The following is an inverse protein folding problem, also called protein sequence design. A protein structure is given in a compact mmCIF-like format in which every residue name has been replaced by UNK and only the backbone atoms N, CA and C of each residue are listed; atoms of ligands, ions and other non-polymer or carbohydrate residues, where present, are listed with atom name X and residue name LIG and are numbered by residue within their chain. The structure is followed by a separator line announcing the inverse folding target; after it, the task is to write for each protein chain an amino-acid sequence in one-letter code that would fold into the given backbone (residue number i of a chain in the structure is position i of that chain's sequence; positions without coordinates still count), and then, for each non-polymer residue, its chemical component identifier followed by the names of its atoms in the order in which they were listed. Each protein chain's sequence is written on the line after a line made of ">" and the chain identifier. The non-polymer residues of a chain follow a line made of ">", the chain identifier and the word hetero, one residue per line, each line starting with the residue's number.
data_IF_454180983433
#
_entry.id   IF_454180983433
#
_cell.length_a   1.000
_cell.length_b   1.000
_cell.length_c   1.000
_cell.angle_alpha   90.00
_cell.angle_beta   90.00
_cell.angle_gamma   90.00
#
_symmetry.space_group_name_H-M   'P 1'
#
loop_
_entity.id
_entity.type
_entity.pdbx_description
1 polymer ?
#
# COMPACT_ATOMS: atom_id res chain seq x y z
N UNK A 1 56.27 20.82 2.15
CA UNK A 1 54.47 21.22 2.41
C UNK A 1 54.31 20.72 0.74
N UNK A 2 54.51 20.38 -0.10
CA UNK A 2 53.95 19.78 -0.93
C UNK A 2 53.29 18.36 -1.42
N UNK A 3 54.08 17.21 -0.47
CA UNK A 3 53.85 16.03 -0.73
C UNK A 3 52.52 15.29 -0.25
N UNK A 4 51.98 16.14 0.61
CA UNK A 4 50.69 15.80 1.28
C UNK A 4 49.52 16.02 0.30
N UNK A 5 48.98 17.00 -0.36
CA UNK A 5 48.52 17.56 -1.10
C UNK A 5 48.33 16.44 -2.27
N UNK A 6 48.80 15.60 -2.83
CA UNK A 6 48.92 14.74 -3.97
C UNK A 6 48.58 13.41 -3.67
N UNK A 7 48.44 12.83 -2.59
CA UNK A 7 47.81 11.20 -1.84
C UNK A 7 46.41 11.34 -1.59
N UNK A 8 45.47 12.80 -1.21
CA UNK A 8 44.19 12.58 -1.74
C UNK A 8 43.66 12.80 -2.48
N UNK A 9 44.23 13.48 -3.43
CA UNK A 9 43.30 13.70 -5.00
C UNK A 9 43.31 12.33 -5.58
N UNK A 10 44.14 11.28 -5.26
CA UNK A 10 44.86 9.90 -6.48
C UNK A 10 43.64 8.92 -5.63
N UNK A 11 42.79 9.25 -4.77
CA UNK A 11 42.43 8.27 -3.56
C UNK A 11 40.59 8.46 -4.08
N UNK A 12 39.96 9.39 -5.16
CA UNK A 12 38.69 9.37 -5.54
C UNK A 12 38.30 9.52 -6.98
N UNK A 13 39.37 8.85 -7.73
CA UNK A 13 39.12 8.58 -8.73
C UNK A 13 39.39 6.86 -9.77
N UNK A 14 39.35 6.16 -8.35
CA UNK A 14 39.82 5.08 -9.14
C UNK A 14 38.12 4.08 -8.72
N UNK A 15 37.03 4.53 -9.08
CA UNK A 15 35.38 3.58 -8.83
C UNK A 15 34.62 4.33 -9.93
N UNK A 16 34.83 4.24 -11.14
CA UNK A 16 33.92 3.98 -11.97
C UNK A 16 33.99 3.05 -13.03
N UNK A 17 33.48 1.61 -12.93
CA UNK A 17 32.80 0.87 -14.15
C UNK A 17 32.58 1.22 -14.96
N UNK A 18 32.78 1.27 -15.99
CA UNK A 18 32.08 1.32 -17.32
C UNK A 18 31.93 -0.05 -17.88
N UNK A 19 30.50 -0.34 -17.68
CA UNK A 19 30.29 -1.60 -18.52
C UNK A 19 29.06 -0.99 -19.80
N UNK A 20 29.97 -1.14 -20.75
CA UNK A 20 29.73 -1.07 -22.07
C UNK A 20 29.20 -2.17 -22.50
N UNK A 21 27.43 -2.13 -22.48
CA UNK A 21 26.88 -3.07 -23.20
C UNK A 21 26.54 -2.90 -24.57
N UNK A 22 27.37 -3.32 -25.44
CA UNK A 22 26.90 -3.15 -26.38
C UNK A 22 25.76 -5.21 -26.83
N UNK A 23 24.36 -4.68 -26.63
CA UNK A 23 23.38 -5.65 -27.31
C UNK A 23 23.22 -4.97 -28.42
N UNK A 24 22.45 -6.66 -29.37
CA UNK A 24 21.97 -5.79 -30.83
C UNK A 24 20.34 -5.57 -30.39
N UNK A 25 20.04 -4.27 -31.17
CA UNK A 25 18.52 -3.73 -31.12
C UNK A 25 18.17 -5.45 -31.72
N UNK A 26 17.02 -5.76 -31.25
CA UNK A 26 16.02 -6.66 -32.10
C UNK A 26 15.03 -6.17 -32.81
N UNK A 27 14.55 -5.58 -33.90
CA UNK A 27 13.56 -4.88 -34.47
C UNK A 27 12.01 -5.92 -33.79
N UNK A 28 11.43 -5.47 -32.74
CA UNK A 28 9.92 -6.31 -33.38
C UNK A 28 9.00 -5.99 -34.23
N UNK A 29 8.83 -7.05 -35.26
CA UNK A 29 7.71 -6.55 -36.02
C UNK A 29 6.30 -6.94 -35.57
N UNK A 30 5.29 -5.62 -35.70
CA UNK A 30 4.20 -5.68 -35.47
C UNK A 30 3.20 -6.66 -36.21
N UNK A 31 2.64 -7.89 -36.03
CA UNK A 31 2.06 -8.79 -36.43
C UNK A 31 0.79 -9.15 -35.41
N UNK A 32 -0.13 -8.30 -36.32
CA UNK A 32 -1.52 -8.03 -35.93
C UNK A 32 -2.33 -9.75 -35.48
N UNK A 33 -2.18 -9.85 -34.09
CA UNK A 33 -3.47 -11.25 -34.52
C UNK A 33 -5.06 -10.61 -33.77
N UNK A 34 -5.35 -11.44 -35.36
CA UNK A 34 -6.98 -11.12 -35.21
C UNK A 34 -7.53 -12.04 -34.11
N UNK A 35 -8.34 -11.46 -33.74
CA UNK A 35 -9.70 -12.76 -32.62
C UNK A 35 -10.11 -13.71 -33.51
N UNK A 36 -10.36 -14.93 -33.08
CA UNK A 36 -11.15 -15.68 -33.33
C UNK A 36 -13.02 -15.00 -33.33
N UNK A 37 -13.54 -15.69 -33.99
CA UNK A 37 -15.10 -15.47 -33.82
C UNK A 37 -15.61 -16.58 -33.15
N UNK A 38 -16.86 -16.19 -32.17
CA UNK A 38 -17.40 -17.06 -31.85
C UNK A 38 -18.32 -18.00 -33.03
N UNK A 39 -18.47 -19.79 -33.10
CA UNK A 39 -19.24 -20.01 -33.71
C UNK A 39 -19.86 -21.00 -32.52
N UNK A 40 -20.69 -21.20 -32.65
CA UNK A 40 -22.29 -21.29 -32.22
C UNK A 40 -22.65 -22.82 -32.51
N UNK A 41 -22.37 -24.00 -32.08
CA UNK A 41 -23.23 -25.27 -32.73
C UNK A 41 -23.38 -26.02 -31.06
N UNK A 42 -24.64 -26.57 -31.18
CA UNK A 42 -25.56 -27.72 -30.36
C UNK A 42 -25.26 -28.47 -30.62
N UNK A 43 -25.05 -29.69 -30.14
CA UNK A 43 -25.12 -31.06 -30.00
C UNK A 43 -26.00 -32.11 -29.17
N UNK A 44 -27.06 -32.36 -29.10
CA UNK A 44 -27.89 -33.40 -28.38
C UNK A 44 -26.94 -34.77 -28.04
N UNK A 45 -26.27 -35.27 -27.28
CA UNK A 45 -26.74 -36.72 -27.04
C UNK A 45 -27.77 -37.73 -25.67
N UNK A 46 -28.10 -37.94 -25.48
CA UNK A 46 -29.04 -38.53 -24.60
C UNK A 46 -28.22 -39.57 -24.31
N UNK A 47 -28.44 -39.90 -22.78
CA UNK A 47 -28.31 -41.73 -22.52
C UNK A 47 -28.41 -41.80 -20.32
N UNK A 48 -29.55 -42.19 -20.39
CA UNK A 48 -29.81 -42.92 -19.44
C UNK A 48 -29.22 -43.06 -17.56
N UNK A 49 -29.77 -42.88 -16.96
CA UNK A 49 -30.25 -43.46 -15.92
C UNK A 49 -29.33 -43.97 -14.76
N UNK A 50 -28.88 -43.26 -13.82
CA UNK A 50 -28.81 -43.93 -12.31
C UNK A 50 -29.22 -43.45 -11.63
N UNK A 51 -30.12 -44.15 -10.56
CA UNK A 51 -31.37 -43.35 -9.42
C UNK A 51 -30.43 -43.65 -8.38
N UNK A 52 -29.49 -42.62 -7.40
CA UNK A 52 -29.09 -42.39 -6.42
C UNK A 52 -30.29 -42.01 -5.92
N UNK A 53 -30.17 -42.05 -4.45
CA UNK A 53 -30.62 -42.16 -3.25
C UNK A 53 -30.85 -40.71 -2.67
N UNK A 54 -31.96 -39.81 -1.84
CA UNK A 54 -31.72 -38.55 -1.61
C UNK A 54 -31.49 -38.00 -0.61
N UNK A 55 -30.12 -37.64 -0.52
CA UNK A 55 -29.47 -37.26 0.14
C UNK A 55 -30.00 -36.12 0.85
N UNK A 56 -30.38 -35.98 2.02
CA UNK A 56 -30.76 -35.04 3.21
C UNK A 56 -30.41 -34.01 2.91
N UNK A 57 -31.19 -33.18 1.73
CA UNK A 57 -30.66 -31.53 2.33
C UNK A 57 -30.82 -31.04 3.78
N UNK A 58 -29.29 -30.92 3.87
CA UNK A 58 -29.32 -30.24 5.14
C UNK A 58 -30.10 -29.16 5.21
N UNK A 59 -30.90 -28.16 5.79
CA UNK A 59 -31.22 -26.97 5.90
C UNK A 59 -30.38 -26.22 5.83
N UNK A 60 -30.86 -24.72 5.25
CA UNK A 60 -30.00 -23.40 4.56
C UNK A 60 -29.14 -22.98 6.01
N UNK A 61 -28.36 -22.93 6.73
CA UNK A 61 -28.09 -22.59 7.63
C UNK A 61 -28.04 -21.13 7.45
N UNK A 62 -29.02 -20.29 8.43
CA UNK A 62 -29.56 -19.16 8.27
C UNK A 62 -28.43 -17.98 8.06
N UNK A 63 -28.31 -17.13 7.51
CA UNK A 63 -27.78 -15.83 6.63
C UNK A 63 -27.37 -15.53 7.88
N UNK A 64 -26.36 -15.51 8.33
CA UNK A 64 -25.84 -14.22 9.12
C UNK A 64 -25.91 -12.97 8.59
N UNK A 65 -26.94 -11.63 9.18
CA UNK A 65 -26.62 -10.74 8.71
C UNK A 65 -25.34 -9.84 8.74
N UNK A 66 -25.18 -9.27 7.40
CA UNK A 66 -23.60 -8.45 7.49
C UNK A 66 -24.01 -7.11 8.05
N UNK A 67 -23.22 -6.56 8.68
CA UNK A 67 -23.30 -5.51 9.74
C UNK A 67 -23.79 -4.43 8.49
N UNK A 68 -24.36 -3.30 9.61
CA UNK A 68 -24.55 -1.92 8.43
C UNK A 68 -23.00 -1.02 7.86
N UNK A 69 -23.37 -1.04 6.20
CA UNK A 69 -22.05 -0.28 5.94
C UNK A 69 -21.98 1.09 6.39
N UNK A 70 -20.49 1.33 6.85
CA UNK A 70 -19.66 2.58 7.70
C UNK A 70 -19.92 3.45 6.70
N UNK A 71 -20.74 4.81 7.61
CA UNK A 71 -20.69 5.89 6.67
C UNK A 71 -18.91 6.96 7.03
N UNK A 72 -18.07 7.23 6.16
CA UNK A 72 -17.27 8.14 6.40
C UNK A 72 -17.35 9.08 7.02
N UNK A 73 -16.13 9.38 7.82
CA UNK A 73 -16.48 10.68 8.85
C UNK A 73 -15.19 11.51 8.43
N UNK A 74 -15.25 12.59 8.28
CA UNK A 74 -14.63 13.59 7.94
C UNK A 74 -13.46 13.81 8.91
N UNK A 75 -11.68 13.78 8.49
CA UNK A 75 -10.93 13.88 9.12
C UNK A 75 -10.63 12.06 9.56
N UNK A 76 -11.08 11.06 9.77
CA UNK A 76 -10.76 10.00 9.29
C UNK A 76 -10.48 9.27 8.10
N UNK A 77 -9.02 8.64 7.85
CA UNK A 77 -9.16 7.79 6.57
C UNK A 77 -9.80 8.87 5.22
N UNK A 78 -9.80 10.49 5.42
CA UNK A 78 -9.71 11.09 3.99
C UNK A 78 -9.01 12.17 4.24
N UNK A 79 -8.73 12.67 3.15
CA UNK A 79 -8.43 14.57 2.83
C UNK A 79 -8.69 14.93 3.25
N UNK A 80 -8.11 16.37 4.65
CA UNK A 80 -8.97 17.54 4.89
C UNK A 80 -9.03 18.86 3.83
N UNK A 81 -10.14 19.43 3.28
CA UNK A 81 -9.72 20.91 2.58
C UNK A 81 -8.83 21.44 2.42
N UNK A 82 -8.32 21.95 2.48
CA UNK A 82 -6.74 23.04 2.82
C UNK A 82 -6.08 22.64 3.53
N UNK A 83 -6.00 21.07 3.67
CA UNK A 83 -4.65 20.35 4.53
C UNK A 83 -3.08 21.12 4.16
N UNK A 84 -2.03 21.40 4.15
CA UNK A 84 -0.97 21.40 4.04
C UNK A 84 -0.17 20.54 4.21
N UNK A 85 -0.02 19.43 5.47
CA UNK A 85 0.65 18.32 5.89
C UNK A 85 -0.33 17.15 5.30
N UNK A 86 0.44 16.08 5.91
CA UNK A 86 0.33 14.76 5.77
C UNK A 86 -1.14 14.59 6.14
N UNK A 87 -2.01 13.29 5.41
CA UNK A 87 -3.40 13.05 6.28
C UNK A 87 -3.27 12.56 7.60
N UNK A 88 -4.41 12.83 8.51
CA UNK A 88 -4.07 12.17 9.76
C UNK A 88 -3.94 10.42 9.75
N UNK A 89 -2.88 10.51 10.50
CA UNK A 89 -2.52 9.15 10.60
C UNK A 89 -3.14 8.08 11.84
N UNK A 90 -3.29 6.89 11.58
CA UNK A 90 -3.70 5.63 12.13
C UNK A 90 -3.50 4.75 12.30
N UNK A 91 -2.20 4.38 12.20
CA UNK A 91 -1.84 3.12 12.39
C UNK A 91 -0.20 3.78 13.54
N UNK A 92 0.68 2.55 13.64
CA UNK A 92 1.61 2.56 14.70
C UNK A 92 2.80 3.53 13.86
N UNK A 93 3.63 3.12 12.60
CA UNK A 93 4.39 3.21 11.61
C UNK A 93 3.98 4.54 10.94
N UNK A 94 2.83 5.30 10.57
CA UNK A 94 1.89 6.33 10.79
C UNK A 94 2.29 7.63 10.84
N UNK A 95 2.10 7.16 12.55
CA UNK A 95 2.37 8.37 13.29
C UNK A 95 4.23 8.47 13.90
N UNK A 96 4.62 7.45 13.50
CA UNK A 96 6.24 7.91 13.77
C UNK A 96 6.36 8.39 12.49
N UNK A 97 6.28 8.33 11.04
CA UNK A 97 6.41 9.01 10.02
C UNK A 97 5.53 10.24 9.55
N UNK A 98 4.40 10.49 10.15
CA UNK A 98 3.94 12.01 10.35
C UNK A 98 4.71 12.89 11.38
N UNK A 99 5.16 12.22 12.37
CA UNK A 99 5.88 13.34 13.54
C UNK A 99 7.55 13.39 13.11
N UNK A 100 8.17 12.20 12.16
CA UNK A 100 9.35 12.87 10.90
C UNK A 100 9.28 13.68 10.37
N UNK A 101 8.07 13.62 9.74
CA UNK A 101 8.10 14.54 8.39
C UNK A 101 7.90 16.13 9.31
N UNK A 102 6.54 15.83 9.92
CA UNK A 102 6.31 17.05 10.53
C UNK A 102 7.08 18.02 11.47
N UNK A 103 7.86 18.14 12.32
CA UNK A 103 9.04 17.93 13.15
C UNK A 103 10.05 18.09 13.02
N UNK A 104 10.25 16.89 12.14
CA UNK A 104 12.20 17.12 11.49
C UNK A 104 11.99 17.77 10.25
N UNK A 105 11.72 16.80 9.05
CA UNK A 105 12.17 17.16 8.03
C UNK A 105 11.45 19.14 7.39
N UNK A 106 9.80 18.89 7.71
CA UNK A 106 9.78 19.96 7.29
C UNK A 106 10.20 21.23 8.09
N UNK A 107 10.67 21.41 9.21
CA UNK A 107 11.91 22.76 9.52
C UNK A 107 13.14 22.99 8.82
N UNK A 108 13.36 21.31 8.63
CA UNK A 108 15.09 21.46 7.94
C UNK A 108 14.46 22.03 6.55
N UNK A 109 13.72 21.90 5.92
CA UNK A 109 13.64 22.10 4.81
C UNK A 109 13.19 23.90 4.32
N UNK A 110 12.33 23.89 5.30
CA UNK A 110 11.84 25.12 5.26
C UNK A 110 13.03 26.27 5.74
N UNK A 111 13.77 25.85 6.85
CA UNK A 111 15.03 26.81 7.11
C UNK A 111 16.09 26.78 6.04
N UNK A 112 16.26 25.75 5.33
CA UNK A 112 16.97 26.01 4.65
C UNK A 112 16.98 26.65 3.19
N UNK A 113 15.47 26.75 2.75
CA UNK A 113 14.69 27.43 1.94
C UNK A 113 14.46 28.98 1.86
N UNK A 114 14.84 28.96 3.34
CA UNK A 114 14.35 30.55 3.72
C UNK A 114 16.19 31.01 3.75
N UNK A 115 17.22 30.76 3.94
CA UNK A 115 18.05 30.59 4.19
C UNK A 115 18.87 31.06 2.82
N UNK A 116 18.40 29.86 1.76
CA UNK A 116 19.07 30.23 -0.04
C UNK A 116 18.16 31.41 -0.17
N UNK A 117 17.03 31.77 0.03
CA UNK A 117 16.41 32.83 -0.73
C UNK A 117 17.01 34.35 0.14
N UNK A 118 17.38 33.97 1.19
CA UNK A 118 17.96 35.57 2.03
C UNK A 118 19.36 36.02 0.86
N UNK A 119 20.07 34.52 1.09
CA UNK A 119 20.91 34.25 0.30
C UNK A 119 21.39 35.17 -1.10
N UNK A 120 20.41 34.47 -1.98
CA UNK A 120 19.66 34.88 -3.38
C UNK A 120 19.79 36.14 -3.48
N UNK A 121 18.63 36.91 -2.36
CA UNK A 121 18.30 38.67 -2.49
C UNK A 121 19.40 39.48 -1.71
N UNK A 122 20.16 39.10 -0.64
CA UNK A 122 21.18 39.62 -0.92
C UNK A 122 22.36 40.01 -2.01
N UNK A 123 22.76 38.67 -3.14
CA UNK A 123 23.83 38.44 -3.82
C UNK A 123 23.02 39.43 -4.83
N UNK A 124 21.68 39.45 -5.39
CA UNK A 124 20.78 40.23 -6.33
C UNK A 124 21.19 41.69 -5.86
N UNK A 125 21.04 42.35 -4.67
CA UNK A 125 21.33 43.72 -4.27
C UNK A 125 22.61 43.98 -4.01
N UNK A 126 23.32 43.18 -3.33
CA UNK A 126 24.84 43.72 -3.03
C UNK A 126 26.01 43.31 -4.00
N UNK A 127 25.50 42.44 -4.94
CA UNK A 127 26.24 42.34 -5.81
C UNK A 127 25.93 42.76 -7.78
N UNK A 128 25.16 43.95 -8.11
CA UNK A 128 24.08 44.08 -9.01
C UNK A 128 25.48 44.80 -9.94
N UNK A 129 25.67 44.80 -10.69
CA UNK A 129 26.84 45.57 -11.91
C UNK A 129 26.81 46.60 -11.73
N UNK A 130 25.83 47.88 -11.09
CA UNK A 130 25.92 49.37 -10.82
C UNK A 130 26.11 49.46 -9.36
N UNK A 131 26.54 48.06 -8.03
CA UNK A 131 26.77 48.88 -7.29
C UNK A 131 28.47 47.84 -6.86
N UNK A 132 28.78 46.86 -8.21
CA UNK A 132 30.12 46.30 -8.34
C UNK A 132 30.80 46.76 -9.22
N UNK A 133 31.23 47.21 -9.88
CA UNK A 133 31.58 47.46 -11.13
C UNK A 133 32.52 46.65 -11.85
N UNK A 134 33.55 46.66 -10.72
CA UNK A 134 34.54 45.63 -10.67
C UNK A 134 34.74 44.87 -9.73
N UNK A 135 34.14 43.30 -10.34
CA UNK A 135 34.60 42.15 -9.86
C UNK A 135 35.88 41.93 -9.03
N UNK A 136 35.51 41.07 -8.03
CA UNK A 136 36.56 40.51 -6.93
C UNK A 136 37.17 39.57 -7.78
N UNK A 137 37.90 39.41 -7.50
CA UNK A 137 39.44 38.76 -7.84
C UNK A 137 39.43 37.17 -6.65
N UNK A 138 39.07 37.86 -5.50
CA UNK A 138 38.84 36.12 -4.72
C UNK A 138 37.83 34.77 -5.05
N UNK A 139 38.62 33.95 -5.67
CA UNK A 139 37.73 32.91 -5.89
C UNK A 139 37.43 32.03 -4.94
N UNK A 140 37.71 31.77 -3.75
CA UNK A 140 37.64 30.78 -2.84
C UNK A 140 38.00 31.30 -1.69
N UNK A 141 37.55 30.15 -0.80
CA UNK A 141 37.48 30.56 1.13
C UNK A 141 37.23 29.26 1.25
N UNK A 142 38.54 28.46 1.70
CA UNK A 142 38.95 27.41 2.26
C UNK A 142 37.94 27.14 3.41
N UNK A 143 37.71 27.87 4.24
CA UNK A 143 36.78 27.73 5.89
C UNK A 143 35.21 27.40 5.24
N UNK A 144 34.87 28.47 4.45
CA UNK A 144 33.62 28.58 3.91
C UNK A 144 33.27 27.00 2.84
N UNK A 145 34.01 26.53 2.17
CA UNK A 145 33.97 25.08 1.58
C UNK A 145 33.75 24.08 2.51
N UNK A 146 34.85 23.94 3.68
CA UNK A 146 34.56 23.17 4.82
C UNK A 146 33.09 23.37 5.30
N UNK A 147 33.14 24.31 5.80
CA UNK A 147 31.76 24.57 6.40
C UNK A 147 30.12 23.56 5.06
N UNK A 148 30.31 24.41 4.14
CA UNK A 148 29.28 23.97 3.15
C UNK A 148 29.33 22.38 2.54
N UNK A 149 30.30 21.74 2.94
CA UNK A 149 30.64 20.49 2.67
C UNK A 149 30.01 19.86 4.15
N UNK A 150 30.91 19.81 5.26
CA UNK A 150 30.12 19.39 6.46
C UNK A 150 29.17 19.56 7.06
N UNK A 151 28.19 20.49 7.03
CA UNK A 151 27.43 20.39 7.66
C UNK A 151 26.10 19.85 6.62
N UNK A 152 25.86 19.89 5.61
CA UNK A 152 24.72 19.19 4.93
C UNK A 152 25.17 17.69 5.33
N UNK A 153 26.49 16.74 5.33
CA UNK A 153 26.54 15.53 5.67
C UNK A 153 26.16 15.72 7.37
N UNK A 154 26.44 16.31 7.98
CA UNK A 154 25.90 15.96 9.26
C UNK A 154 24.09 16.37 9.33
N UNK A 155 23.96 16.94 8.46
CA UNK A 155 22.45 16.96 8.65
C UNK A 155 21.94 15.68 8.59
N UNK A 156 22.57 14.94 7.02
CA UNK A 156 22.01 14.14 6.64
C UNK A 156 22.02 12.91 7.31
N UNK A 157 22.93 13.01 8.11
CA UNK A 157 23.47 11.59 9.18
C UNK A 157 22.52 11.83 10.30
N UNK A 158 22.13 13.31 10.66
CA UNK A 158 20.79 13.17 11.78
C UNK A 158 19.80 12.63 11.18
N UNK A 159 18.95 13.05 9.89
CA UNK A 159 18.25 12.61 9.56
C UNK A 159 17.83 10.82 9.43
N UNK A 160 19.37 10.12 8.92
CA UNK A 160 19.50 9.04 8.55
C UNK A 160 18.97 8.41 9.50
N UNK A 161 19.12 8.32 10.72
CA UNK A 161 18.95 7.38 12.11
C UNK A 161 17.64 7.02 12.29
N UNK A 162 16.89 8.25 12.66
CA UNK A 162 15.24 7.69 12.74
C UNK A 162 14.70 7.31 11.60
N UNK A 163 15.26 7.59 10.54
CA UNK A 163 14.22 6.99 8.87
C UNK A 163 14.98 5.40 9.02
N UNK A 164 16.33 4.86 8.86
CA UNK A 164 16.50 3.71 9.29
C UNK A 164 15.21 3.46 9.88
N UNK A 165 15.46 3.40 11.30
CA UNK A 165 14.25 2.80 11.80
C UNK A 165 12.68 3.04 12.02
N UNK A 166 12.45 3.86 10.84
CA UNK A 166 11.13 3.70 10.12
C UNK A 166 10.95 3.04 9.35
N UNK A 167 11.90 3.18 8.64
CA UNK A 167 11.68 1.75 6.91
C UNK A 167 12.04 0.37 7.49
N UNK A 168 13.02 -0.18 8.91
CA UNK A 168 12.71 -1.20 9.41
C UNK A 168 11.55 -1.74 9.81
N UNK A 169 10.84 -0.57 10.26
CA UNK A 169 9.45 -1.00 11.37
C UNK A 169 8.46 -0.99 9.90
N UNK A 170 8.48 -0.62 8.57
CA UNK A 170 7.35 -0.87 7.57
C UNK A 170 7.80 -2.22 6.68
N UNK A 171 8.79 -2.83 7.20
CA UNK A 171 9.54 -4.34 6.46
C UNK A 171 9.43 -5.08 7.15
N UNK A 172 8.53 -5.17 8.77
CA UNK A 172 8.73 -6.11 9.84
C UNK A 172 7.70 -6.99 8.98
N UNK A 173 7.94 -8.43 9.30
CA UNK A 173 7.04 -9.39 8.69
C UNK A 173 5.91 -10.03 9.56
N UNK A 174 4.84 -9.78 8.87
CA UNK A 174 3.91 -9.94 10.13
C UNK A 174 3.72 -11.44 11.20
N UNK A 175 3.05 -11.18 12.32
CA UNK A 175 2.97 -11.68 12.79
C UNK A 175 2.61 -12.94 13.00
N UNK A 176 2.68 -14.57 13.06
CA UNK A 176 1.63 -15.68 12.92
C UNK A 176 0.33 -15.85 12.76
N UNK A 177 -0.70 -14.93 14.00
CA UNK A 177 -1.92 -14.82 14.09
C UNK A 177 -2.55 -13.45 13.04
N UNK A 178 -1.53 -12.82 12.48
CA UNK A 178 -2.10 -11.57 11.72
C UNK A 178 -3.26 -12.33 10.38
N UNK A 179 -4.25 -11.20 10.28
CA UNK A 179 -5.18 -11.66 9.61
C UNK A 179 -4.69 -11.54 7.85
N UNK A 180 -4.47 -12.64 7.00
CA UNK A 180 -4.06 -12.80 5.58
C UNK A 180 -5.47 -12.30 5.11
N UNK A 181 -4.50 -11.14 4.10
CA UNK A 181 -5.76 -11.00 2.49
C UNK A 181 -4.56 -10.44 1.47
N UNK A 182 -5.57 -11.19 0.30
CA UNK A 182 -4.59 -11.27 -0.69
C UNK A 182 -5.01 -10.07 -1.52
N UNK A 183 -4.49 -9.27 -2.01
CA UNK A 183 -4.69 -8.07 -3.25
C UNK A 183 -4.64 -8.21 -4.43
N UNK A 184 -5.25 -8.34 -5.53
CA UNK A 184 -4.74 -7.97 -6.90
C UNK A 184 -5.25 -6.83 -7.23
N UNK A 185 -4.07 -6.49 -8.44
CA UNK A 185 -4.43 -5.16 -9.39
C UNK A 185 -4.34 -5.57 -10.33
N UNK A 186 -5.76 -5.24 -10.98
CA UNK A 186 -6.20 -4.89 -12.39
C UNK A 186 -6.36 -3.88 -13.07
N UNK A 187 -6.70 -3.96 -14.77
CA UNK A 187 -6.78 -2.58 -15.34
C UNK A 187 -7.97 -2.50 -15.46
N UNK A 188 -8.56 -2.27 -14.85
CA UNK A 188 -8.81 -1.02 -13.56
C UNK A 188 -9.29 -1.08 -12.36
N UNK A 189 -9.36 -2.18 -11.44
CA UNK A 189 -9.95 -2.33 -10.43
C UNK A 189 -9.08 -3.03 -9.53
N UNK A 190 -9.37 -3.50 -8.05
CA UNK A 190 -9.17 -4.16 -7.38
C UNK A 190 -9.68 -5.81 -6.94
N UNK A 191 -9.20 -6.77 -6.52
CA UNK A 191 -9.66 -8.08 -6.14
C UNK A 191 -9.16 -8.32 -4.90
N UNK A 192 -9.57 -8.88 -4.02
CA UNK A 192 -9.46 -9.08 -2.35
C UNK A 192 -10.04 -10.84 -2.19
N UNK A 193 -9.07 -10.60 -1.66
CA UNK A 193 -9.17 -12.43 -1.27
C UNK A 193 -8.88 -12.81 0.68
N UNK A 194 -9.42 -13.15 0.95
CA UNK A 194 -9.71 -13.89 2.11
C UNK A 194 -8.94 -15.61 2.73
N UNK A 195 -7.55 -15.84 1.86
CA UNK A 195 -7.38 -16.99 2.09
C UNK A 195 -7.80 -17.96 3.40
N UNK A 196 -7.18 -17.56 4.32
CA UNK A 196 -7.11 -18.58 5.38
C UNK A 196 -8.70 -18.38 6.62
N UNK A 197 -9.70 -17.30 5.74
CA UNK A 197 -11.31 -17.36 6.05
C UNK A 197 -11.98 -18.02 5.25
N UNK A 198 -11.70 -18.65 3.85
CA UNK A 198 -12.35 -19.35 2.57
C UNK A 198 -12.92 -18.23 2.07
N UNK A 199 -13.07 -17.32 2.03
CA UNK A 199 -13.38 -15.94 1.14
C UNK A 199 -13.27 -15.97 -0.08
N UNK A 200 -13.66 -16.81 -1.24
CA UNK A 200 -12.85 -16.52 -2.65
C UNK A 200 -13.12 -14.76 -2.97
N UNK A 201 -11.93 -14.64 -3.92
CA UNK A 201 -11.59 -13.17 -4.66
C UNK A 201 -13.09 -12.67 -4.84
N UNK A 202 -13.22 -11.19 -4.55
CA UNK A 202 -14.40 -10.56 -5.45
C UNK A 202 -13.70 -9.20 -5.89
N UNK A 203 -14.07 -8.44 -6.70
CA UNK A 203 -13.79 -7.45 -7.17
C UNK A 203 -14.26 -5.94 -6.32
N UNK A 204 -13.34 -4.83 -6.65
CA UNK A 204 -13.88 -3.40 -6.04
C UNK A 204 -13.87 -2.61 -7.22
N UNK A 205 -14.89 -1.73 -7.89
CA UNK A 205 -14.60 -1.65 -8.58
C UNK A 205 -15.38 0.13 -8.54
N UNK A 206 -14.52 1.34 -9.25
CA UNK A 206 -15.03 3.03 -9.37
C UNK A 206 -16.61 2.74 -9.04
N UNK A 207 -17.26 3.69 -8.14
CA UNK A 207 -18.57 3.83 -8.00
C UNK A 207 -18.98 4.91 -8.85
N UNK A 208 -20.27 4.52 -9.50
CA UNK A 208 -21.09 6.13 -10.23
C UNK A 208 -20.49 6.96 -9.44
N UNK A 209 -20.66 8.22 -9.85
CA UNK A 209 -20.68 9.81 -9.53
C UNK A 209 -21.84 9.94 -8.41
N UNK A 210 -23.14 9.26 -8.97
CA UNK A 210 -24.32 9.70 -8.51
C UNK A 210 -24.83 8.67 -7.47
N UNK A 211 -24.46 7.42 -7.38
CA UNK A 211 -24.36 6.80 -6.18
C UNK A 211 -23.53 7.11 -4.88
N UNK A 212 -22.11 7.47 -5.18
CA UNK A 212 -20.77 7.84 -4.42
C UNK A 212 -21.30 9.42 -3.76
N UNK A 213 -22.44 9.85 -4.50
CA UNK A 213 -22.73 11.44 -3.84
C UNK A 213 -23.89 10.76 -2.86
N UNK A 214 -24.82 9.88 -3.58
CA UNK A 214 -25.95 9.54 -2.22
C UNK A 214 -25.69 8.79 -1.36
N UNK A 215 -24.34 8.12 -1.18
CA UNK A 215 -23.60 7.47 -0.06
C UNK A 215 -23.09 8.78 0.87
N UNK A 216 -22.91 9.60 0.53
CA UNK A 216 -22.35 10.29 1.08
C UNK A 216 -20.69 10.20 1.16
N UNK A 217 -20.27 9.28 0.27
CA UNK A 217 -18.61 9.10 -0.16
C UNK A 217 -18.00 10.03 -1.22
N UNK A 218 -16.58 10.10 -0.99
CA UNK A 218 -16.28 11.03 -2.13
C UNK A 218 -15.57 10.84 -3.65
N UNK A 219 -16.54 11.16 -4.16
CA UNK A 219 -16.52 10.81 -5.80
C UNK A 219 -14.98 10.54 -5.98
N UNK A 220 -14.70 9.42 -6.98
CA UNK A 220 -13.29 8.63 -7.02
C UNK A 220 -12.22 8.16 -6.57
N UNK A 221 -13.09 8.50 -4.99
CA UNK A 221 -12.05 7.48 -3.92
C UNK A 221 -13.20 6.40 -3.55
N UNK A 222 -14.30 6.64 -3.77
CA UNK A 222 -15.43 5.46 -3.32
C UNK A 222 -15.56 4.17 -4.56
N UNK A 223 -15.68 2.90 -3.62
CA UNK A 223 -15.39 1.58 -4.68
C UNK A 223 -16.89 1.00 -4.61
N UNK A 224 -17.64 0.42 -4.93
CA UNK A 224 -18.79 -0.37 -4.92
C UNK A 224 -18.58 -1.11 -3.94
N UNK A 225 -17.23 -2.34 -3.65
CA UNK A 225 -16.94 -2.95 -2.32
C UNK A 225 -15.80 -2.58 -2.25
N UNK A 226 -15.84 -2.16 -0.46
CA UNK A 226 -14.11 -1.82 0.19
C UNK A 226 -14.11 -3.54 0.85
N UNK A 227 -12.58 -3.05 1.33
CA UNK A 227 -11.97 -4.08 1.80
C UNK A 227 -12.09 -3.63 3.28
N UNK A 228 -13.10 -4.87 4.39
CA UNK A 228 -13.17 -5.12 5.31
C UNK A 228 -11.80 -5.44 6.23
N UNK A 229 -11.96 -4.79 7.25
CA UNK A 229 -10.41 -4.88 7.99
C UNK A 229 -10.86 -4.89 9.21
N UNK A 230 -10.31 -5.76 10.75
CA UNK A 230 -10.63 -5.55 12.02
C UNK A 230 -9.92 -4.39 12.45
N UNK A 231 -9.91 -3.33 13.26
CA UNK A 231 -8.74 -2.44 14.38
C UNK A 231 -8.29 -3.58 15.41
N UNK A 232 -7.50 -3.08 15.70
CA UNK A 232 -6.49 -3.38 17.06
C UNK A 232 -5.52 -4.97 16.62
N UNK A 233 -5.69 -5.81 15.20
CA UNK A 233 -5.26 -6.62 14.82
C UNK A 233 -4.42 -6.55 13.69
N UNK A 234 -3.45 -7.04 13.89
CA UNK A 234 -2.37 -7.12 12.30
C UNK A 234 -2.98 -7.71 11.16
N UNK A 235 -2.90 -7.05 10.32
CA UNK A 235 -2.76 -7.34 9.17
C UNK A 235 -1.73 -7.58 8.38
N UNK A 236 -2.04 -8.77 7.31
CA UNK A 236 -0.76 -9.17 6.12
C UNK A 236 -1.73 -9.09 5.05
N UNK A 237 -0.82 -8.12 4.40
CA UNK A 237 -1.59 -8.17 2.89
C UNK A 237 -0.37 -8.71 1.76
N UNK A 238 -0.97 -9.83 1.14
CA UNK A 238 0.00 -10.32 0.26
C UNK A 238 -0.57 -9.46 -1.19
N UNK A 239 -0.15 -9.06 -1.87
CA UNK A 239 0.10 -7.84 -2.87
C UNK A 239 0.37 -8.40 -3.61
N UNK A 240 -0.02 -8.39 -5.54
CA UNK A 240 -0.04 -8.60 -6.35
C UNK A 240 -0.13 -8.13 -7.63
N UNK A 241 -0.01 -8.08 -9.24
CA UNK A 241 -0.75 -7.46 -10.25
C UNK A 241 -1.07 -9.20 -11.15
N UNK A 242 -2.19 -8.47 -12.11
CA UNK A 242 -2.74 -9.67 -12.65
C UNK A 242 -1.62 -9.36 -14.15
N UNK A 243 -1.76 -7.86 -14.49
CA UNK A 243 -1.62 -7.04 -15.91
C UNK A 243 -0.18 -6.62 -15.95
N UNK A 244 -0.69 -5.36 -15.46
CA UNK A 244 0.82 -4.45 -15.43
C UNK A 244 1.12 -4.26 -13.74
N UNK A 245 1.82 -3.28 -13.46
CA UNK A 245 2.28 -2.60 -12.14
C UNK A 245 1.32 -2.14 -11.86
N UNK A 246 0.75 -1.97 -10.50
CA UNK A 246 0.16 -1.06 -9.91
C UNK A 246 0.42 -0.78 -8.40
N UNK A 247 -0.14 0.34 -8.02
CA UNK A 247 0.59 0.14 -6.22
C UNK A 247 -0.43 0.79 -5.59
N UNK A 248 -0.82 -0.57 -4.46
CA UNK A 248 -1.82 -0.29 -3.35
C UNK A 248 -1.69 0.50 -2.32
N UNK A 249 -2.06 1.90 -2.36
CA UNK A 249 -1.53 3.03 -1.23
C UNK A 249 -2.64 3.59 -0.60
N UNK A 250 -2.92 3.87 0.39
CA UNK A 250 -3.78 4.13 1.70
C UNK A 250 -3.07 5.27 2.86
N UNK A 251 -2.67 6.81 2.02
CA UNK A 251 -2.06 7.51 2.74
C UNK A 251 -2.35 7.54 4.20
N UNK A 252 -3.81 7.69 4.82
CA UNK A 252 -3.88 7.25 6.24
C UNK A 252 -3.50 6.48 7.42
N UNK A 253 -3.37 5.49 6.68
CA UNK A 253 -2.57 4.48 7.14
C UNK A 253 -1.17 4.19 7.27
N UNK A 254 -0.41 5.06 6.17
CA UNK A 254 0.65 5.25 5.68
C UNK A 254 1.28 3.34 5.12
N UNK A 255 0.36 2.96 4.47
CA UNK A 255 0.73 1.86 3.45
C UNK A 255 0.40 2.15 1.83
N UNK A 256 1.70 1.78 1.48
CA UNK A 256 2.09 1.84 0.12
C UNK A 256 3.01 0.59 -0.21
N UNK A 257 2.70 -0.67 -1.42
CA UNK A 257 2.64 -1.56 -1.74
C UNK A 257 2.69 -1.67 -3.14
N UNK A 258 3.41 -1.75 -3.84
CA UNK A 258 3.99 -2.39 -5.55
C UNK A 258 3.51 -3.45 -5.49
N UNK A 259 2.14 -3.32 -6.65
CA UNK A 259 1.53 -5.16 -7.00
C UNK A 259 2.10 -5.30 -8.36
N UNK A 260 2.77 -6.16 -8.33
CA UNK A 260 3.75 -6.32 -9.30
C UNK A 260 3.64 -7.65 -9.76
N UNK A 261 3.20 -7.64 -11.17
CA UNK A 261 3.06 -9.29 -11.78
C UNK A 261 3.94 -10.37 -11.63
N UNK A 262 3.71 -11.68 -11.15
CA UNK A 262 4.38 -12.67 -10.55
C UNK A 262 5.01 -12.45 -9.87
N UNK A 263 4.98 -11.24 -8.90
CA UNK A 263 5.79 -10.99 -7.50
C UNK A 263 4.62 -10.81 -6.37
N UNK A 264 4.72 -11.56 -5.13
CA UNK A 264 3.80 -11.54 -4.23
C UNK A 264 4.64 -10.40 -2.81
N UNK A 265 4.32 -9.11 -3.08
CA UNK A 265 5.13 -8.49 -2.02
C UNK A 265 3.66 -8.56 -0.64
N UNK A 266 4.47 -8.96 0.75
CA UNK A 266 4.11 -8.11 1.86
C UNK A 266 4.08 -7.21 2.78
N UNK A 267 2.94 -6.88 2.62
CA UNK A 267 2.52 -5.56 3.76
C UNK A 267 2.11 -6.16 5.28
N UNK A 268 2.65 -5.41 6.18
CA UNK A 268 2.23 -5.49 7.48
C UNK A 268 1.53 -4.64 8.29
N UNK A 269 0.85 -4.01 8.83
CA UNK A 269 0.02 -2.78 9.41
C UNK A 269 -0.98 -2.89 10.25
N UNK A 270 -1.06 -2.36 11.21
CA UNK A 270 -2.50 -2.17 12.68
C UNK A 270 -3.05 -1.35 12.16
N UNK A 271 -4.05 -1.33 12.48
CA UNK A 271 -5.47 0.21 12.07
C UNK A 271 -6.10 0.11 13.53
N UNK A 272 -5.63 1.24 14.33
CA UNK A 272 -6.06 1.98 15.44
C UNK A 272 -7.27 2.31 15.58
N UNK A 273 -8.23 2.71 14.57
CA UNK A 273 -9.38 3.46 14.72
C UNK A 273 -10.60 2.84 13.80
N UNK A 274 -11.88 2.50 14.29
CA UNK A 274 -12.78 2.24 13.32
C UNK A 274 -12.76 3.17 12.26
N UNK A 275 -13.52 2.93 11.10
CA UNK A 275 -13.69 4.50 10.32
C UNK A 275 -13.52 3.08 8.57
N UNK A 276 -13.30 4.44 7.12
CA UNK A 276 -13.15 4.39 6.11
C UNK A 276 -12.07 5.34 5.74
N UNK A 277 -11.23 4.24 5.30
CA UNK A 277 -9.90 4.49 4.66
C UNK A 277 -9.66 4.77 3.71
N UNK A 278 -9.76 5.68 2.91
CA UNK A 278 -9.24 6.23 1.24
C UNK A 278 -8.22 6.09 0.93
N UNK A 279 -7.81 5.18 -0.19
CA UNK A 279 -6.74 5.07 -1.16
C UNK A 279 -6.94 5.49 -2.85
N UNK A 280 -5.96 5.04 -3.36
CA UNK A 280 -5.36 5.44 -4.67
C UNK A 280 -4.38 4.33 -5.33
N UNK A 281 -4.79 4.17 -6.88
CA UNK A 281 -3.71 3.38 -6.93
C UNK A 281 -2.43 4.28 -7.65
N UNK A 282 -1.39 3.71 -6.74
CA UNK A 282 -0.03 5.49 -6.68
C UNK A 282 0.84 4.67 -7.96
N UNK A 283 0.94 3.74 -8.63
CA UNK A 283 1.51 3.25 -9.65
C UNK A 283 0.88 3.41 -11.37
N UNK A 284 1.50 4.14 -12.37
CA UNK A 284 0.99 4.37 -13.49
C UNK A 284 0.45 2.89 -14.63
N UNK A 285 -0.83 2.90 -14.47
CA UNK A 285 -1.26 1.67 -14.98
C UNK A 285 -1.65 1.95 -15.91
N UNK A 286 -1.96 2.84 -16.62
CA UNK A 286 -2.83 3.36 -18.10
C UNK A 286 -3.84 4.27 -18.05
N UNK A 287 -4.88 4.06 -18.69
CA UNK A 287 -6.32 5.35 -19.01
C UNK A 287 -6.95 5.30 -17.80
N UNK A 288 -7.05 4.49 -16.83
CA UNK A 288 -7.57 4.56 -15.86
C UNK A 288 -7.38 4.31 -14.59
N UNK A 289 -6.00 4.93 -14.26
CA UNK A 289 -5.14 4.84 -13.29
C UNK A 289 -5.83 5.16 -12.29
N UNK A 290 -6.18 6.88 -12.55
CA UNK A 290 -6.62 7.74 -11.14
C UNK A 290 -8.39 7.02 -11.24
N UNK A 291 -9.24 6.03 -11.28
CA UNK A 291 -10.12 5.61 -11.80
C UNK A 291 -10.15 4.26 -10.54
N UNK A 292 -9.49 3.77 -10.01
CA UNK A 292 -9.62 2.32 -9.23
C UNK A 292 -8.94 2.67 -8.06
N UNK A 293 -9.80 3.47 -7.10
CA UNK A 293 -10.26 3.09 -6.09
C UNK A 293 -10.00 2.54 -5.40
N UNK A 294 -9.14 2.68 -3.64
CA UNK A 294 -9.11 1.77 -2.48
C UNK A 294 -10.25 2.43 -1.63
N UNK A 295 -11.16 1.61 -0.77
CA UNK A 295 -11.28 1.96 0.59
C UNK A 295 -11.39 0.89 1.21
N UNK A 296 -10.86 0.56 2.36
CA UNK A 296 -10.87 0.16 3.61
C UNK A 296 -12.15 0.43 4.16
N UNK A 297 -12.59 -0.60 5.14
CA UNK A 297 -13.81 -0.52 6.28
C UNK A 297 -13.66 -1.38 6.96
N UNK A 298 -12.98 0.31 8.00
CA UNK A 298 -12.02 -0.95 9.57
C UNK A 298 -12.92 -0.97 10.81
N UNK A 299 -13.57 -1.92 11.20
CA UNK A 299 -14.58 -2.73 11.65
C UNK A 299 -14.14 -2.68 13.41
N UNK A 300 -14.73 -3.07 14.36
CA UNK A 300 -14.35 -3.29 15.64
C UNK A 300 -14.50 -5.11 15.42
N UNK A 301 -13.66 -5.94 16.34
CA UNK A 301 -13.63 -7.55 16.26
C UNK A 301 -14.70 -8.14 15.78
N UNK A 302 -15.65 -8.20 16.73
CA UNK A 302 -16.86 -8.78 16.75
C UNK A 302 -17.96 -8.21 15.31
N UNK A 303 -17.40 -7.04 14.83
CA UNK A 303 -18.63 -7.01 13.71
C UNK A 303 -17.90 -7.14 12.61
N UNK A 304 -16.31 -7.07 12.57
CA UNK A 304 -15.66 -8.02 11.53
C UNK A 304 -15.85 -9.34 11.29
N UNK A 305 -15.85 -10.27 12.15
CA UNK A 305 -16.48 -11.71 12.37
C UNK A 305 -17.89 -11.71 11.62
N UNK A 306 -19.05 -10.63 12.78
CA UNK A 306 -20.18 -11.25 12.16
C UNK A 306 -20.16 -10.74 10.23
N UNK A 307 -19.30 -9.60 10.00
CA UNK A 307 -19.20 -9.39 8.46
C UNK A 307 -18.84 -10.90 7.52
N UNK A 308 -17.68 -11.74 8.60
CA UNK A 308 -16.82 -12.49 7.73
C UNK A 308 -17.77 -13.51 7.56
N UNK A 309 -18.78 -13.98 8.52
CA UNK A 309 -19.66 -15.17 8.69
C UNK A 309 -20.94 -14.58 7.52
N UNK A 310 -21.03 -13.25 7.22
CA UNK A 310 -22.26 -12.93 6.65
C UNK A 310 -21.97 -13.08 4.99
N UNK A 311 -20.56 -13.22 4.81
CA UNK A 311 -19.62 -13.70 3.31
C UNK A 311 -19.96 -14.98 3.47
N UNK A 312 -19.79 -16.01 3.59
CA UNK A 312 -20.13 -17.39 3.99
C UNK A 312 -18.43 -17.87 4.30
N UNK A 313 -17.71 -16.80 5.17
CA UNK A 313 -16.13 -17.30 5.52
C UNK A 313 -16.46 -17.89 6.96
N UNK A 314 -14.92 -18.47 7.67
CA UNK A 314 -15.18 -19.08 8.75
C UNK A 314 -14.11 -18.35 9.29
N UNK A 315 -14.35 -18.29 10.87
CA UNK A 315 -13.48 -17.62 12.01
C UNK A 315 -12.33 -18.66 11.85
N UNK A 316 -10.80 -18.03 11.78
CA UNK A 316 -9.53 -18.85 11.82
C UNK A 316 -9.80 -19.10 13.73
N UNK A 317 -9.65 -20.97 14.21
CA UNK A 317 -9.78 -21.36 15.08
C UNK A 317 -11.38 -22.15 15.04
N UNK A 318 -12.53 -21.86 14.16
CA UNK A 318 -13.44 -22.33 14.50
C UNK A 318 -13.83 -24.02 14.19
N UNK A 319 -12.57 -24.14 13.03
CA UNK A 319 -12.42 -25.48 12.40
C UNK A 319 -11.77 -26.48 13.28
N UNK A 320 -11.24 -26.25 14.60
CA UNK A 320 -10.60 -26.95 15.48
C UNK A 320 -11.42 -27.26 16.48
N UNK A 321 -12.68 -26.26 16.46
CA UNK A 321 -13.38 -26.92 17.69
C UNK A 321 -14.57 -27.86 17.17
N UNK A 322 -15.39 -28.14 15.91
CA UNK A 322 -15.55 -28.86 15.22
C UNK A 322 -15.24 -30.31 15.29
N UNK A 323 -13.88 -30.31 14.83
CA UNK A 323 -13.36 -31.83 15.13
C UNK A 323 -13.11 -32.26 15.82
N UNK A 324 -12.65 -30.97 16.77
CA UNK A 324 -12.25 -31.90 18.33
C UNK A 324 -13.92 -32.70 19.39
N UNK A 325 -15.23 -32.24 18.52
CA UNK A 325 -16.02 -32.55 19.39
C UNK A 325 -16.42 -33.73 18.37
N UNK A 326 -15.94 -33.67 17.47
CA UNK A 326 -16.78 -34.90 16.46
C UNK A 326 -15.49 -36.24 17.16
N UNK A 327 -14.37 -36.15 17.55
CA UNK A 327 -13.21 -37.08 18.34
C UNK A 327 -13.55 -37.88 19.37
N UNK A 328 -14.31 -36.82 20.35
CA UNK A 328 -15.15 -37.54 21.50
C UNK A 328 -15.37 -38.95 21.44
N UNK A 329 -14.89 -40.15 21.68
CA UNK A 329 -15.97 -41.38 22.03
C UNK A 329 -16.92 -41.60 23.06
N UNK A 330 -17.98 -41.96 22.11
CA UNK A 330 -19.27 -42.19 23.43
C UNK A 330 -18.55 -42.87 24.59
N UNK A 331 -18.70 -42.33 25.80
CA UNK A 331 -18.42 -43.35 27.19
C UNK A 331 -19.35 -44.40 26.43
N UNK A 332 -19.15 -46.19 27.00
CA UNK A 332 -19.64 -46.95 27.50
C UNK A 332 -20.34 -46.94 28.58
N UNK A 333 -21.28 -47.76 28.68
CA UNK A 333 -21.91 -47.71 30.02
C UNK A 333 -21.61 -48.79 30.73
N UNK A 334 -21.26 -48.27 32.00
CA UNK A 334 -20.70 -49.00 33.35
C UNK A 334 -21.69 -50.14 33.66
N UNK A 335 -21.35 -51.23 33.30
CA UNK A 335 -21.84 -52.54 34.04
C UNK A 335 -22.42 -52.59 35.24
N UNK A 336 -23.20 -52.68 35.90
CA UNK A 336 -23.34 -52.67 37.50
C UNK A 336 -23.36 -54.35 37.66
N UNK A 337 -21.61 -55.04 38.36
CA UNK A 337 -22.01 -56.22 39.16
C UNK A 337 -22.53 -55.64 40.63
#
# INVERSE_FOLDING_TARGET
>A
MNKVKSLVLAGLLAFVPTLAMNGPALAQDNAAVAAPAAGNEAAAADSAGNAAAPAAQAAPAAKVAAPPRMKPTLGVGMPMPGEITLQKQFSPTGHTARWLHDKMLLPIITIISIFVLVLMLYVMVRFRRSANPVPSKTSHNTVIEVIWTVVPVVILLAIAIPSIGLLADQYKPAPKDALTVKVTGYQWYWGYEYPDNGIPEFVSNLLPRDKAEANGEPYLLAPDNRLVLPVGRPIKLIITGADVIHSFAVPSLWVKMDAVPGRLNEKSFTIEKPGVYYGQCSELCGARHGFMPIAIEALEPAQFDQWLLSQGGTLKGAAAATTAEAAAPAAAPAAKL
#
